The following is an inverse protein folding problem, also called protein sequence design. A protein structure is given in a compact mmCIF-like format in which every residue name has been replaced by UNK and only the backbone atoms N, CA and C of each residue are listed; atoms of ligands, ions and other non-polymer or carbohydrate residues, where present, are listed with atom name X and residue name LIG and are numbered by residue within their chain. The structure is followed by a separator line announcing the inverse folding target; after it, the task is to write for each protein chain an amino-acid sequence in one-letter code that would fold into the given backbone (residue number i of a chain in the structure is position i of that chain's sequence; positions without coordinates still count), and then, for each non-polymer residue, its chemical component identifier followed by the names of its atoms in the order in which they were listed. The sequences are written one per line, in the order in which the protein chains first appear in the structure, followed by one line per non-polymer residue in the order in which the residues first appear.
data_IF_570940930172
#
_entry.id   IF_570940930172
#
_cell.length_a   1.000
_cell.length_b   1.000
_cell.length_c   1.000
_cell.angle_alpha   90.00
_cell.angle_beta   90.00
_cell.angle_gamma   90.00
#
_symmetry.space_group_name_H-M   'P 1'
#
loop_
_entity.id
_entity.type
_entity.pdbx_description
1 polymer ?
#
# COMPACT_ATOMS: atom_id res chain seq x y z
N UNK A 1 15.71 -16.65 9.62
CA UNK A 1 13.64 -17.50 9.66
C UNK A 1 12.59 -16.65 8.92
N UNK A 2 13.20 -15.81 7.88
CA UNK A 2 12.01 -14.82 7.46
C UNK A 2 11.75 -15.85 5.85
N UNK A 3 12.54 -17.00 5.39
CA UNK A 3 12.92 -17.61 4.45
C UNK A 3 11.82 -18.54 4.08
N UNK A 4 11.13 -19.03 5.32
CA UNK A 4 10.30 -20.46 5.05
C UNK A 4 8.74 -19.93 5.20
N UNK A 5 8.25 -18.66 5.26
CA UNK A 5 7.00 -18.47 4.67
C UNK A 5 6.41 -17.65 3.70
N UNK A 6 7.29 -17.45 2.36
CA UNK A 6 7.27 -16.66 1.55
C UNK A 6 6.59 -18.11 0.35
N UNK A 7 6.30 -19.55 0.86
CA UNK A 7 5.86 -20.37 0.03
C UNK A 7 4.93 -19.99 -0.44
N UNK A 8 3.64 -19.66 -0.17
CA UNK A 8 2.42 -19.60 -0.71
C UNK A 8 2.13 -18.47 -1.52
N UNK A 9 1.96 -17.11 -1.53
CA UNK A 9 2.15 -16.14 -2.04
C UNK A 9 3.37 -16.25 -3.39
N UNK A 10 4.81 -16.75 -3.51
CA UNK A 10 5.78 -17.00 -4.07
C UNK A 10 5.60 -18.12 -5.31
N UNK A 11 4.93 -19.23 -4.54
CA UNK A 11 4.62 -20.46 -5.33
C UNK A 11 3.71 -20.08 -6.69
N UNK A 12 2.76 -19.07 -6.67
CA UNK A 12 1.73 -18.60 -7.71
C UNK A 12 2.36 -17.46 -8.56
N UNK A 13 3.47 -16.90 -7.93
CA UNK A 13 4.25 -15.71 -8.70
C UNK A 13 5.75 -16.50 -9.66
N UNK A 14 6.54 -17.30 -8.99
CA UNK A 14 7.94 -18.18 -9.83
C UNK A 14 7.65 -18.40 -11.10
N UNK A 15 6.88 -18.56 -11.64
CA UNK A 15 6.08 -19.30 -13.13
C UNK A 15 6.22 -18.27 -14.05
N UNK A 16 6.01 -16.96 -13.82
CA UNK A 16 6.24 -15.87 -14.97
C UNK A 16 7.17 -14.47 -14.71
N UNK A 17 8.19 -14.59 -14.01
CA UNK A 17 9.21 -13.73 -14.24
C UNK A 17 9.85 -13.56 -15.44
N UNK A 18 9.12 -13.65 -16.20
CA UNK A 18 10.21 -13.36 -17.76
C UNK A 18 9.77 -11.87 -18.17
N UNK A 19 11.02 -11.10 -18.27
CA UNK A 19 11.55 -9.72 -18.52
C UNK A 19 10.69 -9.49 -19.79
N UNK A 20 9.41 -8.81 -20.29
CA UNK A 20 8.94 -8.37 -21.30
C UNK A 20 8.82 -6.65 -20.89
N UNK A 21 8.80 -5.94 -21.93
CA UNK A 21 8.99 -4.69 -22.37
C UNK A 21 6.69 -4.80 -22.90
N UNK A 22 5.91 -4.55 -21.89
CA UNK A 22 4.46 -4.19 -21.55
C UNK A 22 4.03 -5.16 -20.36
N UNK A 23 4.83 -5.10 -19.28
CA UNK A 23 4.23 -5.45 -18.32
C UNK A 23 3.27 -4.49 -17.23
N UNK A 24 1.95 -5.72 -16.82
CA UNK A 24 1.24 -4.70 -16.43
C UNK A 24 1.73 -4.81 -15.04
N UNK A 25 0.68 -4.20 -14.61
CA UNK A 25 0.79 -4.21 -12.89
C UNK A 25 0.12 -4.32 -11.77
N UNK A 26 0.23 -6.02 -11.93
CA UNK A 26 -0.84 -7.10 -11.28
C UNK A 26 -0.77 -6.62 -9.32
N UNK A 27 -0.05 -5.87 -9.12
CA UNK A 27 0.04 -5.84 -7.50
C UNK A 27 0.62 -4.60 -7.09
N UNK A 28 0.16 -3.37 -6.81
CA UNK A 28 0.40 -2.43 -6.69
C UNK A 28 0.73 -2.23 -4.94
N UNK A 29 1.92 -1.67 -4.73
CA UNK A 29 1.67 -1.31 -3.06
C UNK A 29 1.35 -0.28 -3.08
N UNK A 30 0.09 0.63 -2.12
CA UNK A 30 -0.46 1.93 -1.46
C UNK A 30 0.23 2.68 -1.02
N UNK A 31 0.98 3.74 -1.14
CA UNK A 31 1.65 4.64 -0.34
C UNK A 31 1.31 6.05 -0.62
N UNK A 32 1.11 6.88 0.42
CA UNK A 32 0.86 8.33 0.30
C UNK A 32 0.99 9.30 1.43
N UNK A 33 0.65 10.54 1.25
CA UNK A 33 0.20 11.14 2.89
C UNK A 33 -0.39 11.21 3.52
N UNK A 34 0.00 10.84 5.22
CA UNK A 34 -1.25 10.93 5.98
C UNK A 34 -2.57 11.68 6.38
N UNK A 35 -3.48 11.39 7.34
CA UNK A 35 -4.11 12.61 7.44
C UNK A 35 -4.14 13.47 8.46
N UNK A 36 -2.59 13.18 8.68
CA UNK A 36 -1.68 13.92 9.55
C UNK A 36 -0.86 15.29 8.49
N UNK A 37 -0.18 14.85 7.55
CA UNK A 37 0.67 15.28 6.55
C UNK A 37 -0.58 16.50 5.89
N UNK A 38 -1.89 16.16 5.60
CA UNK A 38 -2.56 16.97 4.65
C UNK A 38 -3.81 17.81 5.95
N UNK A 39 -3.72 17.68 7.06
CA UNK A 39 -4.71 17.89 8.05
C UNK A 39 -6.32 17.60 7.87
N UNK A 40 -6.36 16.63 7.41
CA UNK A 40 -7.80 15.99 7.12
C UNK A 40 -7.94 14.64 8.22
N UNK A 41 -8.75 15.13 9.49
CA UNK A 41 -8.97 14.33 10.57
C UNK A 41 -10.56 14.42 10.69
N UNK A 42 -10.96 14.79 9.72
CA UNK A 42 -12.30 14.43 9.68
C UNK A 42 -13.68 13.98 8.72
N UNK A 43 -14.16 13.14 8.81
CA UNK A 43 -14.35 11.85 8.00
C UNK A 43 -15.63 12.94 6.96
N UNK A 44 -15.96 13.48 7.43
CA UNK A 44 -16.77 14.54 6.70
C UNK A 44 -16.40 16.10 5.86
N UNK A 45 -15.21 15.75 5.42
CA UNK A 45 -14.17 16.86 4.89
C UNK A 45 -14.57 16.92 3.47
N UNK A 46 -14.93 17.52 2.83
CA UNK A 46 -15.49 17.74 1.70
C UNK A 46 -14.36 17.33 0.76
N UNK A 47 -12.91 17.27 0.75
CA UNK A 47 -11.88 17.37 0.72
C UNK A 47 -11.36 15.66 0.13
N UNK A 48 -11.97 14.65 1.37
CA UNK A 48 -12.14 13.75 1.34
C UNK A 48 -13.34 12.75 0.38
N UNK A 49 -14.06 13.54 0.11
CA UNK A 49 -14.94 12.84 -1.18
C UNK A 49 -14.09 12.97 -2.13
N UNK A 50 -13.74 13.94 -3.05
CA UNK A 50 -13.12 14.74 -3.64
C UNK A 50 -11.83 13.25 -4.47
N UNK A 51 -11.09 13.29 -3.25
CA UNK A 51 -9.64 12.26 -2.78
C UNK A 51 -10.55 10.77 -3.16
N UNK A 52 -11.66 10.38 -2.57
CA UNK A 52 -12.45 9.45 -2.78
C UNK A 52 -13.00 9.07 -3.96
N UNK A 53 -13.52 9.79 -4.77
CA UNK A 53 -13.73 9.89 -6.00
C UNK A 53 -12.82 9.51 -7.02
N UNK A 54 -11.61 10.39 -6.85
CA UNK A 54 -10.28 9.89 -7.85
C UNK A 54 -10.08 8.57 -7.64
N UNK A 55 -9.85 8.35 -6.48
CA UNK A 55 -9.21 6.92 -6.02
C UNK A 55 -10.08 5.94 -6.89
N UNK A 56 -11.20 5.81 -6.67
CA UNK A 56 -12.20 4.85 -7.62
C UNK A 56 -12.18 4.87 -8.64
N UNK A 57 -12.41 6.07 -9.49
CA UNK A 57 -11.65 6.20 -10.79
C UNK A 57 -10.24 5.91 -11.53
N UNK A 58 -9.53 5.85 -10.71
CA UNK A 58 -7.87 4.98 -10.94
C UNK A 58 -8.06 3.91 -10.58
N UNK A 59 -8.23 2.86 -9.70
CA UNK A 59 -8.76 1.49 -9.27
C UNK A 59 -9.34 1.10 -10.48
N UNK A 60 -10.48 1.39 -10.77
CA UNK A 60 -11.40 0.89 -11.42
C UNK A 60 -10.43 1.24 -12.94
N UNK A 61 -9.45 2.10 -13.62
CA UNK A 61 -8.82 1.89 -14.37
C UNK A 61 -7.71 1.10 -14.39
N UNK A 62 -7.06 0.85 -13.08
CA UNK A 62 -6.36 0.19 -13.12
C UNK A 62 -6.38 -1.30 -12.90
N UNK A 63 -8.07 -1.82 -12.88
CA UNK A 63 -8.17 -2.94 -13.05
C UNK A 63 -8.12 -3.58 -14.14
N UNK A 64 -9.34 -2.32 -15.17
CA UNK A 64 -9.24 -2.67 -16.56
C UNK A 64 -7.87 -3.06 -17.00
N UNK A 65 -6.46 -2.55 -16.53
CA UNK A 65 -5.14 -2.52 -16.60
C UNK A 65 -4.66 -4.08 -16.26
N UNK A 66 -5.76 -4.62 -15.38
CA UNK A 66 -4.87 -5.48 -14.85
C UNK A 66 -4.47 -5.84 -13.20
N UNK A 67 -4.70 -4.86 -12.59
CA UNK A 67 -4.58 -4.83 -11.27
C UNK A 67 -5.22 -6.13 -10.50
N UNK A 68 -4.84 -6.77 -9.18
CA UNK A 68 -5.46 -7.62 -8.56
C UNK A 68 -4.79 -7.48 -7.26
N UNK A 69 -3.98 -7.56 -6.72
CA UNK A 69 -3.90 -7.00 -5.71
C UNK A 69 -3.36 -5.67 -4.89
N UNK A 70 -4.33 -5.10 -3.93
CA UNK A 70 -3.45 -4.28 -3.33
C UNK A 70 -2.80 -3.96 -1.89
N UNK A 71 -1.49 -4.07 -2.15
CA UNK A 71 -0.67 -4.02 -0.84
C UNK A 71 -0.49 -2.83 0.09
N UNK A 72 -1.01 -2.70 1.29
CA UNK A 72 -0.85 -1.54 2.40
C UNK A 72 0.16 -1.76 3.67
N UNK A 73 0.97 -0.39 4.31
CA UNK A 73 1.16 -0.81 5.24
C UNK A 73 0.75 -0.64 6.32
N UNK A 74 -0.34 -0.49 6.47
CA UNK A 74 -1.05 -0.09 7.68
C UNK A 74 -1.46 1.28 8.16
N UNK A 75 -0.89 2.41 7.38
CA UNK A 75 -0.71 4.12 7.87
C UNK A 75 -2.36 4.94 7.39
N UNK A 76 -2.56 5.45 8.20
CA UNK A 76 -3.64 6.18 8.38
C UNK A 76 -3.49 7.34 7.33
N UNK A 77 -4.72 7.67 6.85
CA UNK A 77 -4.71 8.62 5.63
C UNK A 77 -4.75 8.40 4.21
N UNK A 78 -4.25 8.30 3.18
CA UNK A 78 -4.30 8.03 1.75
C UNK A 78 -4.69 6.52 1.94
N UNK A 79 -3.92 5.42 2.55
CA UNK A 79 -3.59 3.99 2.29
C UNK A 79 -4.96 3.69 3.07
N UNK A 80 -5.21 4.26 3.94
CA UNK A 80 -6.83 3.99 4.39
C UNK A 80 -8.39 4.24 3.86
N UNK A 81 -8.14 5.24 3.04
CA UNK A 81 -9.12 5.56 1.55
C UNK A 81 -8.98 4.75 0.92
N UNK A 82 -7.80 4.36 0.30
CA UNK A 82 -7.72 3.40 -0.58
C UNK A 82 -8.63 2.37 -0.35
N UNK A 83 -7.89 1.96 0.98
CA UNK A 83 -8.47 0.44 1.49
C UNK A 83 -10.28 0.33 1.92
N UNK A 84 -10.91 1.44 1.42
CA UNK A 84 -12.21 1.92 2.03
C UNK A 84 -13.04 1.66 0.65
N UNK A 85 -11.97 2.46 -0.69
CA UNK A 85 -13.18 2.80 -1.53
C UNK A 85 -12.71 1.17 -2.04
N UNK A 86 -11.40 0.67 -2.17
CA UNK A 86 -11.42 -0.95 -2.67
C UNK A 86 -11.89 -2.04 -2.29
N UNK A 87 -12.64 -1.75 -0.69
CA UNK A 87 -13.40 -2.70 -0.46
C UNK A 87 -15.13 -2.54 -0.74
N UNK A 88 -15.22 -1.47 -1.06
CA UNK A 88 -16.51 -0.96 -1.77
C UNK A 88 -16.10 -1.68 -3.26
N UNK A 89 -15.20 -1.48 -3.72
CA UNK A 89 -15.28 -1.92 -5.21
C UNK A 89 -14.79 -3.52 -5.60
N UNK A 90 -14.40 -4.21 -4.40
CA UNK A 90 -13.98 -5.77 -4.32
C UNK A 90 -14.76 -6.60 -4.94
N UNK A 91 -15.87 -6.61 -4.65
CA UNK A 91 -16.90 -7.94 -5.23
C UNK A 91 -17.09 -7.31 -6.99
N UNK A 92 -17.00 -6.07 -7.48
CA UNK A 92 -17.02 -5.97 -8.53
C UNK A 92 -15.77 -6.11 -9.83
N UNK A 93 -14.87 -6.11 -8.86
CA UNK A 93 -13.87 -5.94 -9.90
C UNK A 93 -12.86 -7.22 -9.29
N UNK A 94 -12.83 -7.70 -8.43
CA UNK A 94 -12.26 -9.22 -8.05
C UNK A 94 -11.00 -8.91 -6.96
N UNK A 95 -10.80 -7.74 -6.14
CA UNK A 95 -9.40 -6.88 -5.62
C UNK A 95 -9.44 -7.85 -4.59
N UNK A 96 -8.29 -8.74 -4.90
CA UNK A 96 -7.60 -8.90 -3.41
C UNK A 96 -6.71 -7.95 -2.52
N UNK A 97 -6.92 -7.70 -1.04
CA UNK A 97 -6.30 -6.89 -0.25
C UNK A 97 -4.90 -7.40 0.51
N UNK A 98 -4.22 -6.68 0.63
CA UNK A 98 -3.24 -7.29 1.68
C UNK A 98 -2.33 -6.66 2.58
N UNK A 99 -2.04 -6.85 3.95
CA UNK A 99 -1.35 -5.40 4.95
C UNK A 99 -0.61 -6.52 5.25
N UNK A 100 0.81 -5.66 5.08
CA UNK A 100 2.10 -6.14 5.36
C UNK A 100 2.49 -5.25 6.72
N UNK A 101 2.55 -5.04 7.67
CA UNK A 101 2.89 -4.07 8.75
C UNK A 101 4.32 -4.32 9.27
N UNK A 102 4.96 -3.48 9.60
CA UNK A 102 6.65 -3.31 10.24
C UNK A 102 6.58 -4.41 11.19
N UNK A 103 5.70 -4.09 12.26
CA UNK A 103 6.07 -4.01 13.26
C UNK A 103 4.21 -5.16 13.83
N UNK A 104 4.16 -5.83 14.86
CA UNK A 104 3.55 -6.61 15.58
C UNK A 104 2.84 -5.66 16.43
N UNK A 105 3.34 -4.51 16.77
CA UNK A 105 3.23 -3.38 18.00
C UNK A 105 2.80 -2.18 16.99
N UNK A 106 2.24 -2.48 15.56
CA UNK A 106 2.30 -1.37 14.79
C UNK A 106 0.74 -0.41 15.33
N UNK A 107 0.59 0.57 15.69
CA UNK A 107 -0.28 1.01 16.20
C UNK A 107 -1.02 0.89 17.37
N UNK A 108 -0.37 -0.05 18.47
CA UNK A 108 -0.71 -0.26 19.74
C UNK A 108 -0.50 1.45 20.65
N UNK A 109 0.04 1.97 20.51
CA UNK A 109 -0.26 3.66 20.79
C UNK A 109 -1.17 4.21 20.51
N UNK A 110 -1.93 4.14 19.33
CA UNK A 110 -2.94 4.83 18.93
C UNK A 110 -3.81 5.00 19.65
N UNK A 111 -4.75 6.33 19.50
CA UNK A 111 -6.14 6.67 20.13
C UNK A 111 -7.52 5.19 19.73
N UNK A 112 -8.27 5.22 20.28
CA UNK A 112 -9.30 4.72 19.82
C UNK A 112 -10.16 4.73 18.42
N UNK A 113 -10.49 5.93 18.41
CA UNK A 113 -10.69 6.37 16.64
C UNK A 113 -9.63 5.57 15.71
N UNK A 114 -8.36 6.15 16.03
CA UNK A 114 -7.24 5.67 14.95
C UNK A 114 -7.53 3.60 15.00
N UNK A 115 -7.33 3.44 16.50
CA UNK A 115 -7.49 1.81 16.30
C UNK A 115 -8.14 1.07 15.39
N UNK A 116 -9.56 1.74 15.12
CA UNK A 116 -10.92 1.28 14.60
C UNK A 116 -10.49 1.38 13.48
N UNK A 117 -9.95 2.73 12.85
CA UNK A 117 -9.60 2.42 11.49
C UNK A 117 -8.50 1.83 11.01
N UNK A 118 -7.59 1.76 12.20
CA UNK A 118 -6.43 0.02 12.00
C UNK A 118 -6.90 -1.11 11.80
N UNK A 119 -7.69 -1.79 12.86
CA UNK A 119 -8.58 -2.77 12.02
C UNK A 119 -9.04 -3.31 11.15
N UNK A 120 -9.45 -2.52 10.06
CA UNK A 120 -9.95 -2.25 8.91
C UNK A 120 -8.49 -3.15 8.06
N UNK A 121 -7.51 -2.54 8.20
CA UNK A 121 -6.20 -3.28 7.38
C UNK A 121 -6.06 -4.56 7.92
N UNK A 122 -6.82 -4.82 9.24
CA UNK A 122 -6.27 -6.55 9.57
C UNK A 122 -7.37 -7.11 9.41
N UNK A 123 -8.35 -6.44 8.42
CA UNK A 123 -9.57 -7.29 8.04
C UNK A 123 -9.73 -7.20 6.69
N UNK A 124 -8.49 -7.72 5.95
CA UNK A 124 -8.06 -8.09 4.46
C UNK A 124 -7.68 -9.39 4.02
N UNK A 125 -7.69 -9.82 3.13
CA UNK A 125 -7.87 -10.86 2.94
C UNK A 125 -5.92 -11.94 2.95
N UNK A 126 -5.14 -11.21 3.35
CA UNK A 126 -4.00 -11.85 3.89
C UNK A 126 -3.34 -10.46 4.67
N UNK A 127 -2.66 -11.08 5.94
CA UNK A 127 -2.24 -9.97 7.16
C UNK A 127 -0.22 -10.58 7.09
N UNK A 128 -0.11 -10.17 7.42
CA UNK A 128 1.20 -10.20 7.68
C UNK A 128 2.33 -8.93 8.28
N UNK A 129 3.17 -9.60 9.69
CA UNK A 129 3.51 -8.80 10.33
C UNK A 129 5.34 -8.68 10.03
N UNK A 130 6.32 -7.82 10.11
CA UNK A 130 7.59 -8.21 9.30
C UNK A 130 8.44 -8.73 10.17
N UNK A 131 8.24 -7.75 11.57
CA UNK A 131 9.33 -8.11 12.72
C UNK A 131 8.00 -7.98 14.14
N UNK A 132 8.19 -8.54 15.36
CA UNK A 132 7.46 -8.01 16.40
C UNK A 132 7.72 -7.13 16.96
N UNK A 133 8.79 -6.80 16.83
CA UNK A 133 9.44 -5.27 17.40
C UNK A 133 10.41 -4.35 16.69
N UNK A 134 10.10 -3.05 16.81
CA UNK A 134 11.16 -1.87 16.70
C UNK A 134 12.40 -2.41 17.37
N UNK A 135 14.06 -2.93 16.36
CA UNK A 135 15.19 -3.26 17.09
C UNK A 135 15.99 -2.44 16.91
N UNK A 136 16.31 -1.68 15.58
CA UNK A 136 17.51 -1.30 14.54
C UNK A 136 16.76 -0.66 13.85
N UNK A 137 17.43 0.26 12.80
CA UNK A 137 16.65 1.38 12.20
C UNK A 137 16.89 0.14 10.84
N UNK A 138 17.73 -0.64 10.44
CA UNK A 138 17.97 -1.40 9.18
C UNK A 138 16.47 -2.48 8.89
N UNK A 139 15.70 -2.51 10.40
CA UNK A 139 14.88 -3.13 10.29
C UNK A 139 13.56 -2.29 8.86
N UNK A 140 12.92 -1.08 9.26
CA UNK A 140 12.85 -0.40 8.36
C UNK A 140 13.13 -0.28 6.98
N UNK A 141 14.48 -0.34 6.65
CA UNK A 141 14.91 -0.46 5.55
C UNK A 141 15.07 -1.98 4.75
N UNK A 142 15.04 -2.98 5.37
CA UNK A 142 14.81 -4.55 4.87
C UNK A 142 13.54 -4.78 4.79
N UNK A 143 12.46 -4.13 5.43
CA UNK A 143 10.86 -4.39 5.31
C UNK A 143 10.29 -3.24 4.05
N UNK A 144 10.93 -2.19 3.92
CA UNK A 144 10.82 -1.30 2.48
C UNK A 144 10.98 -2.08 1.15
N UNK A 145 12.54 -2.63 1.20
CA UNK A 145 12.99 -3.47 0.37
C UNK A 145 12.07 -4.91 0.07
N UNK A 146 11.89 -5.29 1.22
CA UNK A 146 10.69 -6.11 0.51
C UNK A 146 9.29 -6.45 -0.19
N UNK A 147 8.57 -4.97 0.26
CA UNK A 147 7.73 -4.20 -0.20
C UNK A 147 7.85 -4.04 -1.95
N UNK A 148 9.05 -4.03 -2.11
CA UNK A 148 9.27 -3.21 -3.44
C UNK A 148 9.82 -4.75 -3.63
N UNK A 149 10.29 -5.63 -3.29
CA UNK A 149 10.27 -6.83 -4.33
C UNK A 149 9.35 -7.63 -4.21
N UNK A 150 8.23 -7.50 -3.80
CA UNK A 150 6.98 -8.58 -3.90
C UNK A 150 5.95 -7.68 -4.42
N UNK A 151 6.02 -6.33 -4.40
CA UNK A 151 5.20 -5.60 -5.87
C UNK A 151 5.28 -5.38 -7.02
N UNK A 152 4.98 -5.17 -8.36
CA UNK A 152 5.15 -4.96 -9.88
C UNK A 152 5.20 -3.02 -9.66
N UNK A 153 4.03 -2.58 -8.79
CA UNK A 153 4.47 -0.83 -8.82
C UNK A 153 4.03 -0.32 -7.85
N UNK A 154 3.85 0.94 -7.61
CA UNK A 154 3.19 1.62 -6.34
C UNK A 154 1.93 2.14 -7.06
N UNK A 155 0.47 2.81 -6.28
CA UNK A 155 -0.33 3.63 -6.17
C UNK A 155 0.14 4.77 -5.10
N UNK A 156 0.51 5.93 -6.01
CA UNK A 156 0.89 7.23 -4.78
C UNK A 156 -0.19 8.07 -4.76
N UNK A 157 -0.19 8.49 -3.92
CA UNK A 157 -0.27 10.23 -3.24
C UNK A 157 0.50 10.92 -2.46
N UNK A 158 1.75 11.39 -3.35
CA UNK A 158 3.36 12.15 -2.92
C UNK A 158 3.48 12.95 -3.87
N UNK A 159 3.84 14.50 -3.36
CA UNK A 159 5.04 15.19 -4.31
C UNK A 159 5.86 15.77 -3.59
N UNK A 160 6.76 15.63 -4.46
CA UNK A 160 8.44 16.27 -4.13
C UNK A 160 8.34 17.36 -3.70
N UNK A 161 7.34 18.60 -4.14
CA UNK A 161 7.56 19.52 -4.03
C UNK A 161 7.33 19.18 -2.21
N UNK A 162 6.46 18.72 -1.80
CA UNK A 162 5.60 18.78 -0.64
C UNK A 162 6.33 17.42 0.31
N UNK A 163 7.66 17.51 0.79
CA UNK A 163 8.38 16.43 1.35
C UNK A 163 7.58 15.94 2.69
N UNK A 164 7.60 15.13 3.05
CA UNK A 164 7.33 14.26 4.10
C UNK A 164 8.48 13.16 4.44
N UNK A 165 8.30 12.33 5.56
CA UNK A 165 9.15 10.96 5.63
C UNK A 165 8.85 10.13 4.49
N UNK A 166 8.11 9.78 3.79
CA UNK A 166 7.91 9.53 2.72
C UNK A 166 8.88 9.29 1.61
N UNK A 167 9.25 10.32 1.58
CA UNK A 167 10.52 10.86 0.28
C UNK A 167 11.71 9.34 0.47
N UNK A 168 12.00 9.15 1.91
CA UNK A 168 13.04 7.65 1.69
C UNK A 168 12.60 6.31 0.98
N UNK A 169 11.24 6.08 1.25
CA UNK A 169 10.78 4.78 0.16
C UNK A 169 10.76 5.15 -0.85
N UNK A 170 10.29 6.83 -1.03
CA UNK A 170 9.92 7.34 -2.96
C UNK A 170 11.10 7.39 -3.30
N UNK A 171 12.59 7.56 -2.85
CA UNK A 171 13.70 7.63 -3.02
C UNK A 171 14.40 5.59 -3.28
N UNK A 172 14.19 5.18 -2.79
CA UNK A 172 14.10 3.19 -2.67
C UNK A 172 13.48 3.03 -4.69
N UNK A 173 11.99 3.20 -4.08
CA UNK A 173 11.21 3.49 -5.05
C UNK A 173 11.81 3.62 -6.45
N UNK A 174 12.58 5.10 -6.82
CA UNK A 174 13.02 5.25 -8.06
C UNK A 174 14.00 4.50 -8.57
N UNK A 175 15.43 4.24 -7.53
CA UNK A 175 16.09 2.73 -7.70
C UNK A 175 15.86 1.97 -8.10
N UNK A 176 14.60 1.34 -7.87
CA UNK A 176 14.27 0.13 -8.51
C UNK A 176 14.25 -0.20 -10.27
N UNK A 177 15.04 -0.55 -10.94
CA UNK A 177 14.55 -0.98 -12.25
C UNK A 177 13.09 -1.54 -12.46
N UNK A 178 12.85 -0.98 -13.78
CA UNK A 178 11.41 -1.30 -14.04
C UNK A 178 9.90 -1.10 -12.80
N UNK A 179 10.09 -0.51 -12.33
CA UNK A 179 9.17 -0.11 -10.91
C UNK A 179 8.08 0.31 -11.37
N UNK A 180 7.29 0.57 -11.60
CA UNK A 180 5.75 1.38 -11.86
C UNK A 180 5.10 1.68 -11.31
N UNK A 181 5.03 3.25 -11.46
CA UNK A 181 4.32 3.99 -10.40
C UNK A 181 3.27 5.02 -11.18
N UNK A 182 1.95 4.93 -10.17
CA UNK A 182 0.67 5.69 -10.33
C UNK A 182 0.43 6.54 -9.39
N UNK A 183 0.32 7.55 -10.01
CA UNK A 183 0.15 8.63 -9.14
C UNK A 183 -1.42 9.00 -8.39
N UNK A 184 -2.03 9.44 -7.86
CA UNK A 184 -3.79 9.89 -8.10
C UNK A 184 -3.63 11.46 -8.64
N UNK A 185 -4.88 11.12 -8.82
CA UNK A 185 -4.67 12.48 -10.50
C UNK A 185 -6.64 12.93 -10.31
N UNK A 186 -6.43 14.19 -10.51
CA UNK A 186 -7.58 14.94 -9.73
C UNK A 186 -8.35 15.59 -11.09
#
# INVERSE_FOLDING_TARGET
TIVLLIGTITSLYYTTKVNRKGEKMHTALVLGYSSFDLGLFNDKDIRLKIIKKAIRRDLEKMADEGLKWLVFTGTLGFEHWVLEVARDMKDDFGFQLATIFDFETHGENWNEGNRVKLSGFKQVDFVKYAYPNYEHKGQLRDYQLFLLENTDGAYLFYDEENETKLKYFYELMKKKDNYMTKRLTF
#
